data_IF_045894849654
#
_entry.id   IF_045894849654
#
_cell.length_a   1.000
_cell.length_b   1.000
_cell.length_c   1.000
_cell.angle_alpha   90.00
_cell.angle_beta   90.00
_cell.angle_gamma   90.00
#
_symmetry.space_group_name_H-M   'P 1'
#
loop_
_entity.id
_entity.type
_entity.pdbx_description
1 polymer ?
#
# COMPACT_ATOMS: atom_id res chain seq x y z
N UNK A 1 6.65 2.26 -11.24
CA UNK A 1 5.76 3.46 -10.16
C UNK A 1 6.29 3.17 -8.80
N UNK A 2 6.45 4.13 -7.76
CA UNK A 2 6.19 4.23 -6.50
C UNK A 2 5.59 4.33 -5.59
N UNK A 3 3.87 3.19 -4.49
CA UNK A 3 3.24 3.44 -4.14
C UNK A 3 3.25 2.99 -2.36
N UNK A 4 2.34 3.58 -1.30
CA UNK A 4 2.05 2.84 -0.43
C UNK A 4 0.61 2.80 -0.41
N UNK A 5 0.46 1.69 0.06
CA UNK A 5 -0.84 0.61 0.67
C UNK A 5 -1.43 0.79 1.91
N UNK A 6 -2.45 1.26 2.39
CA UNK A 6 -2.73 1.31 3.51
C UNK A 6 -3.49 0.38 3.70
N UNK A 7 -3.89 -0.19 5.17
CA UNK A 7 -4.77 -1.24 5.67
C UNK A 7 -5.79 -0.74 6.69
N UNK A 8 -6.75 -1.86 6.67
CA UNK A 8 -7.36 -2.19 7.77
C UNK A 8 -6.94 -2.80 9.05
N UNK A 9 -6.41 -3.28 8.63
CA UNK A 9 -5.18 -4.54 9.55
C UNK A 9 -4.00 -4.33 9.67
N UNK A 10 -2.99 -4.56 10.44
CA UNK A 10 -1.69 -5.20 10.54
C UNK A 10 -1.77 -6.21 9.86
N UNK A 11 -2.54 -7.34 9.95
CA UNK A 11 -2.21 -9.08 9.95
C UNK A 11 -2.73 -8.83 8.06
N UNK A 12 -3.39 -7.47 7.34
CA UNK A 12 -3.45 -7.31 5.96
C UNK A 12 -1.99 -6.51 5.54
N UNK A 13 -1.95 -5.81 6.11
CA UNK A 13 -0.18 -5.30 6.09
C UNK A 13 0.67 -6.29 5.59
N UNK A 14 1.00 -7.26 6.70
CA UNK A 14 1.98 -8.33 6.45
C UNK A 14 1.60 -9.46 5.29
N UNK A 15 0.19 -9.58 5.50
CA UNK A 15 -0.21 -10.55 4.18
C UNK A 15 0.06 -10.07 2.53
N UNK A 16 -0.40 -8.76 2.77
CA UNK A 16 0.23 -7.68 1.39
C UNK A 16 1.74 -7.83 0.85
N UNK A 17 2.35 -7.69 2.28
CA UNK A 17 3.87 -7.18 2.48
C UNK A 17 4.36 -8.63 1.59
N UNK A 18 3.79 -9.86 1.91
CA UNK A 18 4.01 -11.25 1.49
C UNK A 18 3.84 -11.64 -0.41
N UNK A 19 2.49 -10.99 -0.12
CA UNK A 19 1.82 -11.16 -1.35
C UNK A 19 2.78 -10.52 -2.35
N UNK A 20 3.00 -9.89 -2.50
CA UNK A 20 4.31 -8.25 -3.22
C UNK A 20 5.50 -9.50 -3.48
N UNK A 21 6.00 -9.92 -2.26
CA UNK A 21 6.98 -10.64 -2.34
C UNK A 21 6.74 -12.06 -3.51
N UNK A 22 5.86 -12.92 -3.04
CA UNK A 22 5.79 -13.46 -4.07
C UNK A 22 6.03 -13.48 -5.67
N UNK A 23 4.88 -12.04 -6.14
CA UNK A 23 5.40 -11.31 -7.29
C UNK A 23 6.40 -10.71 -7.22
N UNK A 24 7.39 -10.88 -6.51
CA UNK A 24 8.46 -10.43 -7.18
C UNK A 24 8.84 -8.88 -7.28
N UNK A 25 7.97 -7.69 -6.57
CA UNK A 25 7.78 -6.53 -6.34
C UNK A 25 8.43 -6.64 -5.01
N UNK A 26 9.45 -5.13 -5.24
CA UNK A 26 10.12 -5.03 -4.31
C UNK A 26 9.11 -4.14 -3.35
N UNK A 27 9.57 -4.31 -2.15
CA UNK A 27 8.72 -3.95 -1.21
C UNK A 27 9.23 -3.57 0.33
N UNK A 28 8.50 -2.84 0.85
CA UNK A 28 9.04 -2.97 2.46
C UNK A 28 7.72 -2.23 3.30
N UNK A 29 7.67 -3.05 4.37
CA UNK A 29 6.89 -2.79 5.56
C UNK A 29 7.80 -1.35 6.09
N UNK A 30 6.35 -0.25 6.26
CA UNK A 30 6.89 1.07 6.81
C UNK A 30 5.63 1.76 7.92
N UNK A 31 5.84 2.76 8.86
CA UNK A 31 4.76 3.23 9.77
C UNK A 31 4.12 4.04 9.19
N UNK A 32 3.21 4.04 9.10
CA UNK A 32 1.93 4.92 8.05
C UNK A 32 2.34 6.44 8.86
N UNK A 33 2.51 7.60 7.96
CA UNK A 33 2.30 8.95 8.41
C UNK A 33 0.51 8.98 8.92
N UNK A 34 0.35 9.51 10.54
CA UNK A 34 -1.48 9.87 10.22
C UNK A 34 -2.13 10.68 9.29
N UNK A 35 -1.42 11.43 8.78
CA UNK A 35 -2.35 11.88 7.26
C UNK A 35 -2.97 11.03 6.54
N UNK A 36 -1.91 9.84 6.50
CA UNK A 36 -2.75 8.80 5.28
C UNK A 36 -3.34 7.61 5.99
N UNK A 37 -3.49 7.20 7.04
CA UNK A 37 -4.12 6.27 8.07
C UNK A 37 -4.86 6.94 9.00
N UNK A 38 -5.47 6.28 9.92
CA UNK A 38 -6.04 6.51 11.02
C UNK A 38 -6.47 5.42 12.10
N UNK A 39 -6.44 3.92 11.70
CA UNK A 39 -6.29 2.80 11.98
C UNK A 39 -5.28 2.41 12.60
N UNK A 40 -4.48 1.77 11.78
CA UNK A 40 -3.38 0.81 11.78
C UNK A 40 -2.25 0.73 12.09
N UNK A 41 -1.64 2.37 11.84
CA UNK A 41 -0.22 2.97 12.00
C UNK A 41 0.84 1.97 10.76
N UNK A 42 0.39 0.60 10.15
CA UNK A 42 1.51 0.22 9.45
C UNK A 42 1.04 0.50 8.02
N UNK A 43 1.89 0.29 7.05
CA UNK A 43 1.46 0.28 5.37
C UNK A 43 2.63 -0.39 5.09
N UNK A 44 2.84 -0.74 3.23
CA UNK A 44 3.22 -1.40 2.73
C UNK A 44 3.79 -0.70 1.89
N UNK A 45 5.24 -0.29 1.76
CA UNK A 45 5.52 0.79 0.10
C UNK A 45 6.27 0.34 -0.72
N UNK A 46 5.81 0.30 -2.07
CA UNK A 46 6.52 -0.96 -3.10
C UNK A 46 6.65 -0.12 -4.58
N UNK A 47 7.40 -0.75 -5.51
CA UNK A 47 7.47 -0.07 -6.63
C UNK A 47 7.32 -1.09 -7.57
N UNK A 48 6.42 -0.80 -8.50
CA UNK A 48 5.61 -2.05 -9.51
C UNK A 48 5.51 -1.26 -11.36
N UNK A 49 5.49 -1.34 -12.05
CA UNK A 49 4.96 -1.27 -13.22
C UNK A 49 4.20 -1.66 -13.87
N UNK A 50 3.02 -2.76 -13.40
CA UNK A 50 2.09 -3.26 -13.29
C UNK A 50 0.95 -2.38 -13.00
N UNK A 51 -0.54 -3.17 -13.57
CA UNK A 51 -1.43 -1.99 -13.31
C UNK A 51 -2.02 -2.61 -11.93
N UNK A 52 -2.44 -1.52 -11.43
CA UNK A 52 -2.47 -1.05 -9.77
C UNK A 52 -3.65 -2.09 -9.39
N UNK A 53 -4.95 -1.92 -10.50
CA UNK A 53 -5.91 -2.24 -10.24
C UNK A 53 -6.09 -4.22 -9.87
N UNK A 54 -5.21 -4.65 -10.89
CA UNK A 54 -4.47 -6.02 -10.14
C UNK A 54 -4.05 -6.59 -8.88
N UNK A 55 -3.69 -5.19 -8.02
CA UNK A 55 -2.52 -5.31 -7.01
C UNK A 55 -3.61 -4.91 -5.77
N UNK A 56 -4.95 -4.45 -6.07
CA UNK A 56 -6.17 -4.80 -5.19
C UNK A 56 -6.56 -5.99 -4.13
N UNK A 57 -6.44 -5.64 -3.25
CA UNK A 57 -7.30 -6.79 -2.09
C UNK A 57 -7.79 -6.09 -0.97
N UNK A 58 -8.95 -7.08 -0.35
CA UNK A 58 -9.62 -6.63 0.32
C UNK A 58 -9.46 -5.79 1.74
N UNK A 59 -8.19 -6.69 1.96
CA UNK A 59 -7.29 -5.67 3.19
C UNK A 59 -7.12 -4.25 3.19
N UNK A 60 -6.86 -3.67 1.65
CA UNK A 60 -6.47 -2.33 1.43
C UNK A 60 -7.66 -1.32 1.74
N UNK A 61 -7.44 -0.16 2.86
CA UNK A 61 -8.11 0.55 2.93
C UNK A 61 -8.05 1.84 1.87
N UNK A 62 -6.30 2.17 1.46
CA UNK A 62 -6.13 3.28 0.31
C UNK A 62 -4.99 2.70 -0.58
N UNK A 63 -4.99 2.86 -1.26
CA UNK A 63 -3.01 3.13 -1.81
C UNK A 63 -2.86 4.69 -2.45
N UNK A 64 -1.69 5.12 -2.08
CA UNK A 64 -1.11 6.26 -2.75
C UNK A 64 -0.22 5.87 -3.95
N UNK A 65 0.01 7.12 -4.64
CA UNK A 65 1.38 6.96 -5.49
C UNK A 65 1.97 7.78 -5.02
N UNK A 66 3.42 7.42 -4.80
CA UNK A 66 4.60 9.12 -4.77
C UNK A 66 4.91 9.18 -6.18
N UNK A 67 4.33 10.42 -5.87
CA UNK A 67 5.20 11.56 -6.70
C UNK A 67 5.27 12.70 -6.66
N UNK A 68 6.71 13.29 -6.60
CA UNK A 68 7.21 14.79 -6.06
C UNK A 68 7.17 14.95 -5.30
N UNK A 69 7.27 13.72 -4.23
CA UNK A 69 7.06 13.79 -2.76
C UNK A 69 5.81 14.34 -2.30
N UNK A 70 4.88 14.13 -3.19
CA UNK A 70 3.86 14.24 -2.80
C UNK A 70 2.56 12.60 -2.86
N UNK A 71 2.12 12.41 -1.71
CA UNK A 71 1.00 10.99 -1.96
C UNK A 71 -0.25 11.40 -2.50
N UNK A 72 -0.49 11.08 -3.56
CA UNK A 72 -1.39 11.20 -4.51
C UNK A 72 -2.52 9.88 -4.45
N UNK A 73 -3.66 10.30 -3.94
CA UNK A 73 -4.76 9.17 -3.86
C UNK A 73 -5.31 8.76 -5.28
N UNK A 74 -5.10 7.06 -5.35
CA UNK A 74 -5.41 6.67 -6.72
C UNK A 74 -6.16 5.36 -6.31
N UNK A 75 -6.59 4.85 -5.04
CA UNK A 75 -7.75 3.89 -4.48
C UNK A 75 -7.92 4.39 -3.26
N UNK A 76 -9.17 4.59 -3.18
CA UNK A 76 -10.11 4.07 -1.25
C UNK A 76 -10.77 3.24 -1.87
N UNK A 77 -10.91 2.04 -0.57
CA UNK A 77 -12.10 1.27 -0.48
C UNK A 77 -13.53 2.29 0.24
N UNK A 78 -14.35 1.48 -0.15
CA UNK A 78 -15.98 2.59 -0.08
C UNK A 78 -15.91 1.77 1.08
#
# INVERSE_FOLDING_TARGET
MQYIGVFFTHSGAIKYHRYLKRLEIVNETMPVPRKLSSNCGIGVKFKTDRDINNMITEEIEKIFKIDDNKNILVYECE
#
